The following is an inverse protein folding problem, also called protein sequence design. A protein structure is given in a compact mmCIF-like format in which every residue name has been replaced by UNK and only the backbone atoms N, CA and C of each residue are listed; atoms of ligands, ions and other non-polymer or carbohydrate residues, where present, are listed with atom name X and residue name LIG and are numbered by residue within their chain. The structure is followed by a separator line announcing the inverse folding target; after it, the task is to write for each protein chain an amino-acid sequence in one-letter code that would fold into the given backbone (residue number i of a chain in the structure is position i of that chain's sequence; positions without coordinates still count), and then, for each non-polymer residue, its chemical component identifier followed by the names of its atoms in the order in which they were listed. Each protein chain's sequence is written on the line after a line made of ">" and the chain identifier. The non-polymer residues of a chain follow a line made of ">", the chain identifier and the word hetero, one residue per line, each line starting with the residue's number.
data_IF_730914134699
#
_entry.id   IF_730914134699
#
_cell.length_a   1.000
_cell.length_b   1.000
_cell.length_c   1.000
_cell.angle_alpha   90.00
_cell.angle_beta   90.00
_cell.angle_gamma   90.00
#
_symmetry.space_group_name_H-M   'P 1'
#
loop_
_entity.id
_entity.type
_entity.pdbx_description
1 polymer ?
#
# COMPACT_ATOMS: atom_id res chain seq x y z
N UNK A 1 23.06 -16.52 1.77
CA UNK A 1 23.83 -16.20 1.07
C UNK A 1 23.26 -14.76 -0.14
N UNK A 2 23.70 -13.33 0.23
CA UNK A 2 23.41 -12.47 -0.86
C UNK A 2 24.08 -12.54 -1.76
N UNK A 3 22.66 -12.20 -2.72
CA UNK A 3 23.12 -12.27 -4.28
C UNK A 3 24.22 -10.95 -5.01
N UNK A 4 25.11 -10.85 -5.90
CA UNK A 4 25.68 -9.55 -6.20
C UNK A 4 24.47 -9.28 -7.11
N UNK A 5 25.05 -8.10 -7.45
CA UNK A 5 23.60 -7.52 -9.06
C UNK A 5 24.06 -8.51 -10.48
N UNK A 6 25.13 -8.86 -10.48
CA UNK A 6 25.73 -9.30 -11.56
C UNK A 6 25.00 -10.96 -11.77
N UNK A 7 24.74 -11.08 -10.38
CA UNK A 7 24.25 -13.04 -10.12
C UNK A 7 22.81 -12.92 -9.99
N UNK A 8 22.36 -11.59 -9.85
CA UNK A 8 20.23 -11.39 -9.32
C UNK A 8 20.17 -11.03 -11.10
N UNK A 9 21.11 -9.87 -11.98
CA UNK A 9 20.80 -10.08 -13.42
C UNK A 9 20.56 -11.32 -14.22
N UNK A 10 21.64 -12.11 -14.08
CA UNK A 10 22.27 -13.48 -14.97
C UNK A 10 20.69 -14.33 -14.53
N UNK A 11 20.40 -14.74 -13.29
CA UNK A 11 19.17 -15.36 -12.62
C UNK A 11 18.17 -14.59 -13.80
N UNK A 12 17.69 -13.14 -13.77
CA UNK A 12 16.14 -12.68 -14.68
C UNK A 12 16.56 -12.87 -15.75
N UNK A 13 17.56 -12.68 -16.67
CA UNK A 13 17.38 -12.82 -17.70
C UNK A 13 17.53 -14.33 -18.57
N UNK A 14 18.13 -15.26 -17.52
CA UNK A 14 18.98 -16.34 -18.09
C UNK A 14 17.96 -17.56 -16.77
N UNK A 15 17.64 -17.37 -16.55
CA UNK A 15 16.92 -18.12 -15.06
C UNK A 15 15.73 -19.12 -15.53
N UNK A 16 15.71 -20.41 -15.21
CA UNK A 16 14.92 -21.10 -15.60
C UNK A 16 13.83 -20.69 -14.48
N UNK A 17 12.61 -20.64 -14.99
CA UNK A 17 11.61 -20.34 -14.22
C UNK A 17 11.18 -21.43 -13.00
N UNK A 18 10.97 -22.53 -13.43
CA UNK A 18 11.10 -23.32 -12.07
C UNK A 18 12.11 -23.86 -11.58
N UNK A 19 13.51 -23.64 -11.61
CA UNK A 19 14.36 -23.92 -10.59
C UNK A 19 14.40 -22.52 -9.83
N UNK A 20 14.07 -21.55 -10.42
CA UNK A 20 14.23 -20.36 -9.67
C UNK A 20 13.07 -20.65 -8.61
N UNK A 21 12.21 -20.98 -8.69
CA UNK A 21 10.42 -21.29 -8.21
C UNK A 21 10.87 -22.42 -6.81
N UNK A 22 11.87 -23.29 -7.30
CA UNK A 22 11.82 -24.07 -6.37
C UNK A 22 13.16 -23.77 -5.19
N UNK A 23 13.89 -22.49 -5.61
CA UNK A 23 15.35 -22.08 -5.29
C UNK A 23 14.75 -21.64 -4.07
N UNK A 24 13.61 -20.25 -4.56
CA UNK A 24 12.69 -19.65 -3.48
C UNK A 24 12.17 -20.01 -2.62
N UNK A 25 10.87 -21.06 -3.35
CA UNK A 25 10.53 -21.95 -1.90
C UNK A 25 11.33 -22.90 -0.93
N UNK A 26 12.48 -23.04 -1.46
CA UNK A 26 13.48 -23.71 -0.46
C UNK A 26 13.56 -22.11 0.85
N UNK A 27 14.31 -21.31 0.24
CA UNK A 27 14.29 -20.22 1.31
C UNK A 27 13.13 -19.82 2.28
N UNK A 28 12.30 -19.94 1.64
CA UNK A 28 10.99 -19.54 2.43
C UNK A 28 10.45 -20.13 3.28
N UNK A 29 10.57 -21.87 2.86
CA UNK A 29 10.30 -22.80 3.85
C UNK A 29 11.48 -23.03 4.77
N UNK A 30 12.85 -22.06 4.83
CA UNK A 30 13.70 -22.43 5.66
C UNK A 30 13.32 -20.87 6.86
N UNK A 31 13.02 -20.05 5.87
CA UNK A 31 12.91 -19.13 7.16
C UNK A 31 11.29 -18.76 7.49
N UNK A 32 10.31 -19.33 7.52
CA UNK A 32 8.84 -19.28 7.76
C UNK A 32 7.98 -20.81 8.26
N UNK A 33 8.71 -21.90 7.21
CA UNK A 33 7.93 -23.09 7.43
C UNK A 33 6.69 -22.93 6.31
N UNK A 34 5.94 -23.98 6.94
CA UNK A 34 4.92 -23.90 6.24
C UNK A 34 3.71 -23.33 6.63
N UNK A 35 3.65 -22.41 7.71
CA UNK A 35 2.66 -21.42 7.69
C UNK A 35 2.42 -20.10 6.63
N UNK A 36 1.20 -20.37 6.36
CA UNK A 36 0.86 -18.88 5.66
C UNK A 36 -0.15 -17.90 6.31
N UNK A 37 0.15 -17.07 6.78
CA UNK A 37 -0.67 -15.65 7.61
C UNK A 37 -1.19 -14.76 6.64
N UNK A 38 -2.25 -14.23 6.96
CA UNK A 38 -3.02 -13.45 6.57
C UNK A 38 -3.85 -12.14 7.39
N UNK A 39 -4.04 -10.73 7.02
CA UNK A 39 -4.42 -9.87 8.06
C UNK A 39 -5.58 -9.16 7.47
N UNK A 40 -6.97 -8.98 7.81
CA UNK A 40 -7.99 -8.32 7.68
C UNK A 40 -7.44 -6.78 7.55
N UNK A 41 -7.68 -6.07 6.09
CA UNK A 41 -6.64 -5.15 6.19
C UNK A 41 -7.61 -3.91 5.21
N UNK A 42 -7.55 -3.05 4.88
CA UNK A 42 -8.74 -1.87 4.39
C UNK A 42 -7.81 -0.90 3.86
N UNK A 43 -7.59 -0.82 2.44
CA UNK A 43 -6.87 0.45 1.59
C UNK A 43 -7.78 2.00 1.83
N UNK A 44 -7.44 2.84 2.07
CA UNK A 44 -8.27 3.92 2.43
C UNK A 44 -7.46 4.85 1.74
N UNK A 45 -8.15 5.05 0.14
CA UNK A 45 -7.87 6.44 0.04
C UNK A 45 -8.29 7.80 0.05
N UNK A 46 -7.71 8.12 0.69
CA UNK A 46 -8.13 9.66 1.40
C UNK A 46 -8.44 10.80 0.80
N UNK A 47 -7.50 10.77 -1.00
CA UNK A 47 -7.68 11.87 -2.27
C UNK A 47 -6.97 10.77 -3.17
N UNK A 48 -7.55 11.44 -4.49
CA UNK A 48 -7.15 11.04 -5.83
C UNK A 48 -6.43 12.07 -5.99
N UNK A 49 -6.43 14.17 -5.95
CA UNK A 49 -6.09 14.52 -6.19
C UNK A 49 -4.05 14.50 -6.42
N UNK A 50 -3.33 14.61 -7.48
CA UNK A 50 -2.42 14.38 -7.51
C UNK A 50 -1.57 15.39 -7.89
N UNK A 51 -0.52 16.05 -7.61
CA UNK A 51 0.12 16.82 -8.60
C UNK A 51 1.39 16.27 -9.82
N UNK A 52 1.49 14.84 -9.27
CA UNK A 52 2.45 13.89 -10.12
C UNK A 52 2.24 13.26 -11.30
N UNK A 53 1.07 13.50 -11.93
CA UNK A 53 0.28 12.95 -12.73
C UNK A 53 1.31 11.68 -13.66
N UNK A 54 1.58 10.54 -12.75
CA UNK A 54 1.96 9.95 -12.99
C UNK A 54 1.24 8.91 -14.51
N UNK A 55 2.10 8.45 -15.57
CA UNK A 55 1.91 8.23 -16.77
C UNK A 55 1.18 6.65 -16.47
N UNK A 56 1.47 5.95 -15.46
CA UNK A 56 0.93 4.60 -15.23
C UNK A 56 0.33 4.69 -14.03
N UNK A 57 -0.40 5.85 -13.65
CA UNK A 57 -1.45 5.78 -12.52
C UNK A 57 -2.53 6.22 -13.21
N UNK A 58 -3.58 5.06 -13.16
CA UNK A 58 -5.26 4.88 -13.50
C UNK A 58 -5.80 5.99 -12.10
N UNK A 59 -5.42 6.12 -11.21
CA UNK A 59 -6.35 6.49 -10.08
C UNK A 59 -6.19 8.24 -9.62
N UNK A 60 -4.91 8.90 -10.11
CA UNK A 60 -4.69 10.34 -9.96
C UNK A 60 -5.84 11.16 -10.55
N UNK A 61 -5.99 12.02 -9.88
CA UNK A 61 -6.78 13.43 -11.04
C UNK A 61 -6.44 14.81 -10.46
N UNK A 62 -6.80 15.61 -11.08
CA UNK A 62 -6.37 16.64 -10.99
C UNK A 62 -7.58 17.46 -10.38
N UNK A 63 -7.27 18.86 -9.62
CA UNK A 63 -7.84 18.87 -8.64
C UNK A 63 -9.56 19.75 -9.19
N UNK A 64 -9.37 20.12 -10.51
CA UNK A 64 -10.61 20.40 -11.18
C UNK A 64 -11.67 19.28 -11.65
N UNK A 65 -10.82 18.04 -11.67
CA UNK A 65 -11.83 17.30 -12.35
C UNK A 65 -12.96 16.30 -12.08
N UNK A 66 -14.13 16.38 -12.47
CA UNK A 66 -15.12 15.65 -11.77
C UNK A 66 -15.15 14.74 -10.88
N UNK A 67 -14.12 13.83 -11.18
CA UNK A 67 -14.17 12.64 -9.87
C UNK A 67 -13.04 12.99 -9.20
N UNK A 68 -12.51 13.83 -8.96
CA UNK A 68 -11.43 14.79 -7.90
C UNK A 68 -11.97 14.70 -6.37
N UNK A 69 -11.97 14.25 -5.23
CA UNK A 69 -12.05 13.99 -4.36
C UNK A 69 -11.14 14.19 -3.05
N UNK A 70 -11.26 14.98 -1.53
CA UNK A 70 -11.00 14.90 -0.59
C UNK A 70 -11.47 14.45 0.51
N UNK A 71 -11.23 12.60 1.18
CA UNK A 71 -12.52 12.74 2.27
C UNK A 71 -11.98 13.68 3.56
N UNK A 72 -13.14 13.35 4.23
CA UNK A 72 -13.36 13.98 5.77
C UNK A 72 -12.92 13.28 6.28
N UNK A 73 -12.03 14.04 8.04
CA UNK A 73 -11.98 12.75 8.71
C UNK A 73 -12.68 11.96 9.61
N UNK A 74 -13.67 12.02 9.40
CA UNK A 74 -15.07 11.65 9.75
C UNK A 74 -15.28 10.39 8.80
N UNK A 75 -15.21 10.83 7.28
CA UNK A 75 -15.64 9.67 6.29
C UNK A 75 -14.00 8.77 6.39
N UNK A 76 -13.05 9.08 6.68
CA UNK A 76 -11.78 8.29 7.09
C UNK A 76 -12.47 7.44 8.29
N UNK A 77 -12.75 8.31 9.56
CA UNK A 77 -12.71 7.46 10.94
C UNK A 77 -14.25 6.56 10.81
N UNK A 78 -15.08 6.55 9.55
CA UNK A 78 -15.93 5.74 9.72
C UNK A 78 -15.96 4.66 8.81
N UNK A 79 -14.46 4.73 7.94
CA UNK A 79 -13.90 3.16 7.25
C UNK A 79 -12.90 2.34 7.88
N UNK A 80 -12.23 3.43 9.00
CA UNK A 80 -11.77 2.85 10.26
C UNK A 80 -12.15 1.61 10.92
N UNK A 81 -13.85 2.46 11.37
CA UNK A 81 -14.46 1.67 11.96
C UNK A 81 -15.57 0.61 11.16
N UNK A 82 -15.80 0.58 10.38
CA UNK A 82 -16.25 -0.21 9.44
C UNK A 82 -15.58 -1.71 9.45
N UNK A 83 -14.11 -1.37 9.10
CA UNK A 83 -12.56 -2.12 9.42
C UNK A 83 -12.75 -2.99 10.55
N UNK A 84 -12.33 -2.35 11.74
CA UNK A 84 -12.84 -2.71 13.07
C UNK A 84 -13.85 -3.65 13.14
N UNK A 85 -15.07 -3.54 12.66
CA UNK A 85 -16.25 -4.10 13.14
C UNK A 85 -15.98 -5.50 11.91
N UNK A 86 -15.58 -5.43 11.15
CA UNK A 86 -15.48 -6.74 9.93
C UNK A 86 -13.89 -7.67 10.39
N UNK A 87 -13.46 -7.30 11.55
CA UNK A 87 -12.33 -7.73 12.39
C UNK A 87 -11.10 -7.28 11.84
N UNK A 88 -10.73 -6.14 11.06
CA UNK A 88 -9.49 -5.85 10.54
C UNK A 88 -8.49 -5.43 11.43
N UNK A 89 -7.76 -5.84 11.36
CA UNK A 89 -6.33 -5.09 12.28
C UNK A 89 -5.26 -4.32 11.94
N UNK A 90 -5.75 -3.78 10.90
CA UNK A 90 -5.03 -2.96 9.84
C UNK A 90 -5.49 -1.88 8.72
N UNK A 91 -5.20 -0.88 8.52
CA UNK A 91 -5.77 0.33 7.75
C UNK A 91 -4.85 0.78 7.04
N UNK A 92 -4.49 1.05 5.67
CA UNK A 92 -3.41 1.48 4.92
C UNK A 92 -4.29 3.10 4.09
N UNK A 93 -3.68 3.91 5.11
CA UNK A 93 -3.69 5.42 4.31
C UNK A 93 -3.02 5.72 3.01
N UNK A 94 -3.65 5.56 1.86
CA UNK A 94 -2.98 5.94 0.73
C UNK A 94 -4.09 6.97 0.04
N UNK A 95 -2.92 7.74 -0.96
CA UNK A 95 -3.70 8.80 -1.96
C UNK A 95 -2.95 9.17 -2.63
N UNK A 96 -3.41 10.65 -3.19
CA UNK A 96 -2.58 11.30 -4.47
C UNK A 96 -1.96 12.49 -3.73
N UNK A 97 -0.85 13.13 -3.81
CA UNK A 97 0.11 13.98 -3.41
C UNK A 97 -0.77 15.50 -3.99
N UNK A 98 -1.80 15.94 -3.23
CA UNK A 98 -2.59 16.83 -2.80
C UNK A 98 -1.64 18.37 -2.39
N UNK A 99 -1.60 19.56 -3.17
CA UNK A 99 -1.01 20.59 -3.33
C UNK A 99 -0.82 21.05 -2.19
N UNK A 100 -2.22 21.24 -2.22
CA UNK A 100 -3.07 21.80 -0.98
C UNK A 100 -3.12 21.73 0.52
N UNK A 101 -2.44 20.41 0.45
CA UNK A 101 -2.50 19.71 2.05
C UNK A 101 -1.37 19.59 2.87
N UNK A 102 -1.55 20.19 4.10
CA UNK A 102 -0.23 20.92 4.77
C UNK A 102 0.29 19.19 5.62
N UNK A 103 1.45 19.46 6.10
CA UNK A 103 1.77 18.45 7.04
C UNK A 103 0.90 18.42 8.50
N UNK A 104 0.08 19.30 9.00
CA UNK A 104 -0.98 19.35 10.11
C UNK A 104 -2.30 18.34 9.89
N UNK A 105 -2.66 18.50 8.22
CA UNK A 105 -3.76 17.67 8.27
C UNK A 105 -3.41 16.33 8.16
N UNK A 106 -2.28 15.67 8.08
CA UNK A 106 -1.29 14.23 7.92
C UNK A 106 -1.48 13.77 9.69
N UNK A 107 -0.92 14.81 10.17
CA UNK A 107 -0.59 14.92 11.61
C UNK A 107 -1.86 14.44 12.10
N UNK A 108 -2.86 15.46 12.26
CA UNK A 108 -4.10 15.39 12.76
C UNK A 108 -5.04 13.85 12.52
N UNK A 109 -4.91 13.69 10.61
CA UNK A 109 -5.66 12.20 10.68
C UNK A 109 -5.38 11.11 11.52
N UNK A 110 -3.62 11.03 11.33
CA UNK A 110 -3.37 10.01 12.04
C UNK A 110 -3.46 10.33 13.61
N UNK A 111 -3.32 10.75 14.03
CA UNK A 111 -3.63 11.70 15.70
C UNK A 111 -5.27 10.92 16.06
N UNK A 112 -6.34 11.09 14.83
CA UNK A 112 -7.96 10.94 15.42
C UNK A 112 -7.78 9.21 14.88
N UNK A 113 -7.28 8.80 13.95
CA UNK A 113 -7.11 7.53 13.54
C UNK A 113 -6.51 6.56 14.87
N UNK A 114 -5.37 7.05 15.43
CA UNK A 114 -5.05 6.54 16.46
C UNK A 114 -6.21 6.58 17.76
N UNK A 115 -6.91 7.75 18.18
CA UNK A 115 -7.51 7.89 19.06
C UNK A 115 -8.93 7.03 19.66
N UNK A 116 -9.61 6.69 18.13
CA UNK A 116 -10.38 5.83 17.74
C UNK A 116 -10.15 4.26 18.22
#
# INVERSE_FOLDING_TARGET
>A
MRLTSEAALKLFTDGDLLELGKQADAVRKKIFGDVVTFIIDRNINYTNVCKNECKFCAFFRRANHKDAYLLTHEEILQKVQETVEAGGTQVMIQGGLHPDLPLSYYEDMLRLIKKN
#
